data_IF_512402033671
#
_entry.id   IF_512402033671
#
_cell.length_a   1.000
_cell.length_b   1.000
_cell.length_c   1.000
_cell.angle_alpha   90.00
_cell.angle_beta   90.00
_cell.angle_gamma   90.00
#
_symmetry.space_group_name_H-M   'P 1'
#
loop_
_entity.id
_entity.type
_entity.pdbx_description
1 polymer ?
#
# COMPACT_ATOMS: atom_id res chain seq x y z
N UNK A 1 -14.98 1.33 -9.05
CA UNK A 1 -15.09 1.22 -7.70
C UNK A 1 -17.06 1.29 -7.42
N UNK A 2 -17.79 2.33 -7.57
CA UNK A 2 -19.31 1.77 -7.52
C UNK A 2 -20.06 1.01 -7.48
N UNK A 3 -20.09 0.38 -8.31
CA UNK A 3 -20.71 -1.26 -8.44
C UNK A 3 -20.70 -2.07 -7.01
N UNK A 4 -19.54 -2.20 -6.83
CA UNK A 4 -19.23 -3.35 -5.88
C UNK A 4 -19.79 -2.81 -4.55
N UNK A 5 -19.86 -1.55 -4.17
CA UNK A 5 -20.46 -0.69 -2.81
C UNK A 5 -21.97 -0.91 -3.15
N UNK A 6 -22.29 -0.73 -4.60
CA UNK A 6 -23.78 -0.93 -4.47
C UNK A 6 -24.41 -2.52 -4.51
N UNK A 7 -23.66 -3.27 -4.67
CA UNK A 7 -23.81 -5.02 -4.55
C UNK A 7 -24.04 -5.52 -2.91
N UNK A 8 -22.59 -4.61 -2.65
CA UNK A 8 -22.40 -4.76 -0.73
C UNK A 8 -23.81 -4.28 -0.27
N UNK A 9 -24.06 -3.36 -0.49
CA UNK A 9 -25.39 -2.47 -0.09
C UNK A 9 -26.63 -3.16 0.01
N UNK A 10 -26.69 -3.43 -1.28
CA UNK A 10 -27.85 -4.78 -1.50
C UNK A 10 -28.25 -5.73 -1.07
N UNK A 11 -26.75 -6.35 -0.72
CA UNK A 11 -26.95 -8.01 -0.63
C UNK A 11 -26.96 -7.70 1.53
N UNK A 12 -25.77 -6.69 1.81
CA UNK A 12 -26.58 -6.44 3.45
C UNK A 12 -27.40 -5.54 4.13
N UNK A 13 -28.11 -4.80 3.19
CA UNK A 13 -29.08 -4.35 4.18
C UNK A 13 -28.30 -3.07 4.14
N UNK A 14 -27.00 -2.72 4.04
CA UNK A 14 -26.28 -1.67 4.92
C UNK A 14 -26.74 -0.19 3.74
N UNK A 15 -26.09 0.92 4.43
CA UNK A 15 -26.20 2.11 4.00
C UNK A 15 -24.81 2.63 3.94
N UNK A 16 -23.80 1.81 3.10
CA UNK A 16 -22.03 2.52 3.41
C UNK A 16 -22.20 3.56 2.09
N UNK A 17 -21.58 4.61 2.67
CA UNK A 17 -20.95 5.73 1.58
C UNK A 17 -19.88 5.05 0.87
N UNK A 18 -19.53 5.51 -0.02
CA UNK A 18 -17.72 5.55 -1.05
C UNK A 18 -16.50 6.04 0.21
N UNK A 19 -16.94 7.00 0.99
CA UNK A 19 -16.17 6.95 2.46
C UNK A 19 -16.05 6.03 3.07
N UNK A 20 -16.40 5.42 3.73
CA UNK A 20 -17.03 4.28 4.66
C UNK A 20 -16.05 3.15 4.11
N UNK A 21 -16.20 2.81 2.41
CA UNK A 21 -15.78 2.13 1.75
C UNK A 21 -13.93 2.15 1.71
N UNK A 22 -13.88 3.65 1.32
CA UNK A 22 -12.07 3.65 1.27
C UNK A 22 -11.17 3.70 2.42
N UNK A 23 -12.35 4.35 4.09
CA UNK A 23 -12.00 3.94 5.59
C UNK A 23 -11.79 2.09 5.71
N UNK A 24 -12.32 1.79 5.60
CA UNK A 24 -12.50 0.10 5.44
C UNK A 24 -11.08 -0.60 5.00
N UNK A 25 -11.22 -0.10 3.56
CA UNK A 25 -10.03 -0.52 2.59
C UNK A 25 -8.29 0.46 2.79
N UNK A 26 -8.60 1.57 3.69
CA UNK A 26 -6.98 1.92 4.36
C UNK A 26 -6.94 1.38 5.66
N UNK A 27 -7.82 1.20 6.55
CA UNK A 27 -7.84 0.43 7.87
C UNK A 27 -7.08 -0.98 8.04
N UNK A 28 -7.65 -1.48 7.23
CA UNK A 28 -7.25 -2.95 6.46
C UNK A 28 -6.17 -3.35 6.14
N UNK A 29 -5.34 -2.30 5.55
CA UNK A 29 -3.55 -2.44 4.75
C UNK A 29 -3.06 -2.11 6.27
N UNK A 30 -3.43 -0.92 6.98
CA UNK A 30 -2.85 -0.56 7.93
C UNK A 30 -2.84 -1.79 8.93
N UNK A 31 -3.72 -2.51 9.16
CA UNK A 31 -4.00 -3.36 10.37
C UNK A 31 -2.93 -4.60 10.06
N UNK A 32 -3.00 -4.88 8.63
CA UNK A 32 -2.32 -5.83 8.14
C UNK A 32 -0.44 -5.17 8.27
N UNK A 33 -0.10 -4.64 7.72
CA UNK A 33 0.93 -3.90 8.08
C UNK A 33 1.44 -3.97 9.81
N UNK A 34 0.77 -3.50 10.39
CA UNK A 34 0.74 -3.62 11.76
C UNK A 34 1.32 -4.99 12.23
N UNK A 35 0.42 -6.08 11.87
CA UNK A 35 0.62 -7.50 12.03
C UNK A 35 1.97 -7.68 11.36
N UNK A 36 2.14 -7.55 9.75
CA UNK A 36 3.51 -7.84 9.85
C UNK A 36 4.90 -7.74 10.36
N UNK A 37 4.48 -6.32 10.83
CA UNK A 37 5.63 -5.50 11.64
C UNK A 37 5.75 -6.27 12.62
N UNK A 38 4.43 -6.55 13.87
CA UNK A 38 4.45 -7.38 15.17
C UNK A 38 5.36 -9.17 14.54
N UNK A 39 5.43 -9.09 13.54
CA UNK A 39 5.73 -11.11 13.07
C UNK A 39 7.51 -10.76 12.39
N UNK A 40 8.02 -9.88 12.71
CA UNK A 40 9.16 -9.26 12.44
C UNK A 40 9.56 -8.62 11.13
N UNK A 41 9.14 -8.23 10.59
CA UNK A 41 9.02 -7.57 9.21
C UNK A 41 9.26 -6.03 9.04
N UNK A 42 10.28 -5.72 8.35
CA UNK A 42 10.91 -4.14 8.74
C UNK A 42 10.66 -3.38 7.38
N UNK A 43 11.55 -2.43 7.17
CA UNK A 43 11.72 -1.25 6.24
C UNK A 43 12.56 -2.30 5.33
N UNK A 44 13.40 -3.03 5.67
CA UNK A 44 14.47 -3.72 4.98
C UNK A 44 13.56 -4.58 3.88
N UNK A 45 12.56 -5.03 4.12
CA UNK A 45 11.96 -6.59 3.75
C UNK A 45 10.92 -5.77 2.40
N UNK A 46 10.62 -4.45 2.71
CA UNK A 46 10.20 -3.53 1.60
C UNK A 46 10.94 -3.46 0.14
N UNK A 47 10.96 -4.62 -0.19
CA UNK A 47 12.10 -4.61 -1.63
C UNK A 47 11.28 -4.97 -2.74
N UNK A 48 11.54 -5.31 -3.71
CA UNK A 48 11.00 -6.40 -4.86
C UNK A 48 12.10 -7.03 -5.32
N UNK A 49 12.12 -7.94 -6.64
CA UNK A 49 12.82 -8.92 -7.40
C UNK A 49 14.38 -8.20 -7.83
N UNK A 50 15.36 -8.72 -7.14
CA UNK A 50 16.83 -8.69 -7.81
C UNK A 50 16.65 -7.88 -9.38
N UNK A 51 16.13 -8.12 -10.43
CA UNK A 51 15.68 -8.29 -11.40
C UNK A 51 15.69 -6.57 -12.03
N UNK A 52 14.72 -6.18 -10.98
CA UNK A 52 14.12 -4.44 -11.23
C UNK A 52 15.46 -3.72 -11.09
N UNK A 53 15.91 -3.70 -10.35
CA UNK A 53 17.47 -3.23 -9.90
C UNK A 53 18.39 -3.09 -11.16
N UNK A 54 18.17 -4.09 -12.43
CA UNK A 54 18.80 -4.23 -13.42
C UNK A 54 18.37 -3.24 -14.46
N UNK A 55 19.28 -2.50 -15.40
CA UNK A 55 18.63 -1.88 -16.48
C UNK A 55 18.40 -2.64 -17.36
N UNK A 56 17.47 -2.76 -17.94
CA UNK A 56 17.53 -3.52 -19.66
C UNK A 56 18.23 -2.80 -21.03
N UNK A 57 19.00 -3.17 -21.46
CA UNK A 57 19.78 -2.82 -22.63
C UNK A 57 19.18 -2.34 -23.96
N UNK A 58 17.84 -2.46 -24.33
CA UNK A 58 17.23 -2.14 -25.02
C UNK A 58 15.64 -1.80 -24.47
N UNK A 59 14.87 -1.15 -25.66
CA UNK A 59 13.31 -0.89 -24.94
C UNK A 59 13.11 0.62 -24.37
N UNK A 60 11.84 0.90 -24.56
CA UNK A 60 11.71 2.56 -24.00
C UNK A 60 12.26 2.72 -22.06
N UNK A 61 12.32 1.74 -21.82
CA UNK A 61 12.99 1.67 -20.16
C UNK A 61 14.60 1.89 -20.09
N UNK A 62 15.47 1.44 -21.40
CA UNK A 62 16.76 1.17 -21.20
C UNK A 62 17.09 2.26 -20.07
N UNK A 63 18.60 1.46 -19.70
CA UNK A 63 19.27 2.61 -19.17
C UNK A 63 18.50 2.57 -17.41
N UNK A 64 17.55 2.63 -17.38
CA UNK A 64 16.80 2.99 -16.40
C UNK A 64 16.43 2.14 -15.33
N UNK A 65 16.67 2.24 -13.65
CA UNK A 65 16.25 1.22 -12.55
C UNK A 65 15.27 1.93 -11.79
N UNK A 66 14.03 1.61 -11.29
CA UNK A 66 13.25 2.33 -10.42
C UNK A 66 13.95 2.70 -9.12
N UNK A 67 14.06 4.41 -8.51
CA UNK A 67 14.50 4.96 -7.01
C UNK A 67 13.59 4.24 -6.25
N UNK A 68 13.46 2.92 -5.67
CA UNK A 68 12.85 2.12 -4.98
C UNK A 68 12.49 3.02 -3.72
N UNK A 69 13.41 3.28 -3.32
CA UNK A 69 14.10 3.66 -2.09
C UNK A 69 12.89 5.19 -1.89
N UNK A 70 12.86 6.34 -2.54
CA UNK A 70 12.21 7.57 -2.87
C UNK A 70 10.40 6.92 -2.86
N UNK A 71 10.88 6.06 -3.67
CA UNK A 71 8.96 5.90 -3.76
C UNK A 71 8.32 5.14 -2.82
N UNK A 72 9.12 4.10 -1.79
CA UNK A 72 8.38 3.54 -0.96
C UNK A 72 8.53 4.65 0.27
N UNK A 73 9.41 5.84 0.79
CA UNK A 73 9.56 6.65 1.56
C UNK A 73 7.83 7.74 1.09
N UNK A 74 7.78 8.10 0.05
CA UNK A 74 7.13 8.69 -0.38
C UNK A 74 5.28 7.77 -0.30
N UNK A 75 5.24 6.35 -0.87
CA UNK A 75 4.47 5.61 0.08
C UNK A 75 4.04 5.86 1.46
N UNK A 76 4.83 5.29 2.37
CA UNK A 76 4.88 5.91 3.62
C UNK A 76 4.34 7.08 4.07
N UNK A 77 4.85 8.01 3.46
CA UNK A 77 4.04 9.63 3.96
C UNK A 77 2.67 9.69 3.11
N UNK A 78 2.50 9.27 2.19
CA UNK A 78 0.97 8.96 1.69
C UNK A 78 0.27 8.33 2.55
N UNK A 79 0.83 7.10 2.99
CA UNK A 79 -0.07 6.24 3.94
C UNK A 79 -0.22 7.01 5.27
N UNK A 80 0.50 7.79 5.38
CA UNK A 80 0.83 8.41 7.37
C UNK A 80 1.52 7.30 8.15
N UNK A 81 1.89 6.57 7.24
CA UNK A 81 3.25 6.04 8.12
C UNK A 81 4.19 6.33 8.51
N UNK A 82 5.04 6.37 9.70
CA UNK A 82 6.45 6.75 10.44
C UNK A 82 7.50 6.48 9.03
N UNK A 83 8.97 6.93 9.12
CA UNK A 83 9.53 6.67 8.09
C UNK A 83 10.41 5.52 8.31
N UNK A 84 9.69 4.60 9.34
CA UNK A 84 10.17 3.11 9.61
C UNK A 84 8.94 1.87 8.89
N UNK A 85 7.98 2.74 8.47
CA UNK A 85 6.95 2.12 7.80
C UNK A 85 6.01 1.43 8.72
N UNK A 86 5.56 2.42 10.25
CA UNK A 86 4.83 1.85 10.90
C UNK A 86 3.84 2.58 10.78
N UNK A 87 2.59 2.13 10.60
CA UNK A 87 0.93 2.72 10.76
C UNK A 87 0.84 4.16 12.18
N UNK A 88 0.49 5.20 11.71
CA UNK A 88 0.45 5.87 12.73
C UNK A 88 -0.68 5.12 13.50
N UNK A 89 -0.68 4.99 15.04
CA UNK A 89 -1.64 4.50 15.76
C UNK A 89 -2.48 5.79 15.29
N UNK A 90 -3.92 5.04 14.69
CA UNK A 90 -5.13 6.09 14.46
C UNK A 90 -5.95 6.09 16.19
N UNK A 91 -5.89 7.48 16.47
CA UNK A 91 -7.06 7.61 17.66
C UNK A 91 -8.09 6.95 17.67
#
# INVERSE_FOLDING_TARGET
MTPWLHALNAITGKDRTLDDWMRAGRRMVDLKRAYSIACGITKADDTIGKRFFQAIPKGGTKAHVPPLDQLISRYYALRGWDAEGRPATSR
#
